data_IF_096339283058
#
_entry.id   IF_096339283058
#
_cell.length_a   1.000
_cell.length_b   1.000
_cell.length_c   1.000
_cell.angle_alpha   90.00
_cell.angle_beta   90.00
_cell.angle_gamma   90.00
#
_symmetry.space_group_name_H-M   'P 1'
#
loop_
_entity.id
_entity.type
_entity.pdbx_description
1 polymer ?
#
# COMPACT_ATOMS: atom_id res chain seq x y z
N UNK A 1 -16.98 -19.91 4.76
CA UNK A 1 -17.70 -18.85 4.64
C UNK A 1 -16.49 -17.67 3.85
N UNK A 2 -17.17 -17.48 2.94
CA UNK A 2 -16.95 -16.51 1.85
C UNK A 2 -17.14 -15.07 2.15
N UNK A 3 -16.53 -14.42 2.84
CA UNK A 3 -16.59 -13.24 3.37
C UNK A 3 -16.96 -11.64 1.99
N UNK A 4 -16.39 -12.11 0.75
CA UNK A 4 -16.91 -11.42 0.06
C UNK A 4 -18.77 -11.29 0.36
N UNK A 5 -18.87 -13.06 0.14
CA UNK A 5 -20.60 -12.84 -0.10
C UNK A 5 -21.19 -12.44 1.14
N UNK A 6 -21.00 -12.54 2.43
CA UNK A 6 -20.87 -11.72 3.53
C UNK A 6 -21.17 -10.41 3.41
N UNK A 7 -20.76 -9.69 2.79
CA UNK A 7 -20.04 -8.08 3.10
C UNK A 7 -21.07 -7.71 1.61
N UNK A 8 -20.95 -8.52 0.49
CA UNK A 8 -22.13 -8.21 -0.71
C UNK A 8 -23.42 -8.23 -0.21
N UNK A 9 -23.89 -9.49 0.44
CA UNK A 9 -25.33 -9.28 1.15
C UNK A 9 -25.45 -7.98 1.86
N UNK A 10 -25.04 -7.62 2.78
CA UNK A 10 -24.73 -6.55 3.84
C UNK A 10 -25.32 -5.13 2.81
N UNK A 11 -24.29 -4.71 1.78
CA UNK A 11 -24.35 -3.79 1.06
C UNK A 11 -25.48 -3.81 0.48
N UNK A 12 -26.34 -5.09 -0.33
CA UNK A 12 -27.66 -5.17 -1.16
C UNK A 12 -28.47 -4.55 -0.22
N UNK A 13 -28.66 -5.32 1.24
CA UNK A 13 -29.49 -4.80 1.93
C UNK A 13 -29.66 -3.42 2.20
N UNK A 14 -28.30 -2.91 2.44
CA UNK A 14 -28.43 -1.10 2.44
C UNK A 14 -29.01 -0.99 1.79
N UNK A 15 -28.36 -1.22 0.16
CA UNK A 15 -29.06 -0.89 -1.02
C UNK A 15 -30.89 0.08 -1.40
N UNK A 16 -31.49 -1.67 -0.56
CA UNK A 16 -32.92 -1.60 -0.74
C UNK A 16 -32.82 -0.66 0.31
N UNK A 17 -32.53 -0.31 1.89
CA UNK A 17 -33.06 0.59 2.13
C UNK A 17 -32.98 2.21 2.10
N UNK A 18 -32.11 2.30 0.81
CA UNK A 18 -31.32 3.93 0.33
C UNK A 18 -30.13 3.72 -0.64
N UNK A 19 -29.61 4.25 -0.93
CA UNK A 19 -28.13 4.67 -1.65
C UNK A 19 -27.24 4.55 -0.78
N UNK A 20 -27.78 5.61 -0.16
CA UNK A 20 -26.84 6.35 0.88
C UNK A 20 -26.43 5.57 1.70
N UNK A 21 -27.46 4.61 2.44
CA UNK A 21 -26.94 3.39 3.25
C UNK A 21 -26.23 2.23 2.99
N UNK A 22 -26.07 1.82 1.36
CA UNK A 22 -24.90 0.49 0.80
C UNK A 22 -23.93 1.73 0.74
N UNK A 23 -24.01 2.88 0.77
CA UNK A 23 -22.66 3.72 0.19
C UNK A 23 -21.88 3.75 1.66
N UNK A 24 -22.48 4.10 2.78
CA UNK A 24 -22.09 4.02 4.05
C UNK A 24 -21.54 2.51 4.55
N UNK A 25 -21.91 1.93 4.25
CA UNK A 25 -21.56 0.31 4.89
C UNK A 25 -20.16 -0.25 4.14
N UNK A 26 -20.50 0.44 2.55
CA UNK A 26 -19.04 0.64 2.03
C UNK A 26 -17.61 1.49 2.47
N UNK A 27 -17.94 2.38 2.59
CA UNK A 27 -17.48 3.64 3.88
C UNK A 27 -16.79 2.61 4.57
N UNK A 28 -17.90 2.10 5.91
CA UNK A 28 -17.22 1.49 7.07
C UNK A 28 -16.42 0.14 6.84
N UNK A 29 -17.10 -0.67 5.60
CA UNK A 29 -16.11 -1.19 5.03
C UNK A 29 -14.68 -1.20 4.88
N UNK A 30 -14.30 0.04 3.96
CA UNK A 30 -12.81 0.24 3.93
C UNK A 30 -12.39 1.09 5.10
N UNK A 31 -12.77 1.49 6.15
CA UNK A 31 -12.25 1.45 7.43
C UNK A 31 -11.64 0.12 8.16
N UNK A 32 -12.67 -0.70 8.24
CA UNK A 32 -12.47 -1.99 8.77
C UNK A 32 -11.32 -2.88 7.93
N UNK A 33 -10.61 -2.46 6.38
CA UNK A 33 -10.14 -2.65 5.81
C UNK A 33 -8.60 -2.41 6.72
N UNK A 34 -8.63 -0.94 6.47
CA UNK A 34 -7.92 -0.09 7.18
C UNK A 34 -7.03 -0.90 8.36
N UNK A 35 -8.28 -1.05 9.51
CA UNK A 35 -7.70 -1.24 10.82
C UNK A 35 -7.01 -2.52 10.16
N UNK A 36 -7.67 -3.79 9.78
CA UNK A 36 -6.73 -4.90 9.17
C UNK A 36 -5.38 -4.86 8.94
N UNK A 37 -5.13 -3.86 7.75
CA UNK A 37 -3.65 -3.56 7.71
C UNK A 37 -2.81 -2.92 8.76
N UNK A 38 -3.07 -1.99 9.44
CA UNK A 38 -2.38 -2.10 10.92
C UNK A 38 -2.37 -3.10 11.88
N UNK A 39 -3.45 -4.12 12.04
CA UNK A 39 -3.48 -4.87 12.86
C UNK A 39 -2.36 -5.59 12.47
N UNK A 40 -2.93 -6.16 11.13
CA UNK A 40 -2.00 -7.69 10.71
C UNK A 40 -0.89 -7.33 9.79
N UNK A 41 -1.40 -7.03 8.65
CA UNK A 41 -0.52 -6.32 7.42
C UNK A 41 0.93 -5.82 7.91
N UNK A 42 0.92 -5.22 8.80
CA UNK A 42 2.18 -4.14 9.75
C UNK A 42 3.11 -5.52 10.09
N UNK A 43 2.83 -6.34 10.82
CA UNK A 43 3.59 -7.13 11.31
C UNK A 43 3.47 -8.82 10.17
N UNK A 44 2.62 -8.96 9.25
CA UNK A 44 3.09 -10.23 8.01
C UNK A 44 2.68 -9.26 6.89
N UNK A 45 3.37 -8.99 6.13
CA UNK A 45 2.88 -8.60 4.58
C UNK A 45 2.14 -10.11 3.96
N UNK A 46 2.46 -10.83 4.27
CA UNK A 46 1.61 -12.05 3.60
C UNK A 46 0.24 -11.53 3.98
N UNK A 47 -0.37 -11.01 5.10
CA UNK A 47 -1.97 -10.92 5.62
C UNK A 47 -2.40 -10.06 3.95
N UNK A 48 -1.55 -9.62 3.17
CA UNK A 48 -2.54 -8.31 2.29
C UNK A 48 -3.06 -9.61 1.96
N UNK A 49 -2.67 -10.56 1.06
CA UNK A 49 -3.30 -11.60 0.33
C UNK A 49 -4.94 -11.94 0.15
N UNK A 50 -5.64 -12.16 1.49
CA UNK A 50 -6.80 -12.35 1.68
C UNK A 50 -7.43 -11.40 2.13
N UNK A 51 -6.75 -10.19 2.30
CA UNK A 51 -7.33 -8.79 2.65
C UNK A 51 -7.95 -8.33 1.15
N UNK A 52 -6.57 -8.48 0.42
CA UNK A 52 -6.76 -7.88 -1.19
C UNK A 52 -7.96 -8.75 -2.45
N UNK A 53 -7.87 -10.04 -2.05
CA UNK A 53 -9.23 -10.62 -2.12
C UNK A 53 -10.34 -10.21 -1.52
N UNK A 54 -10.65 -9.91 -1.04
CA UNK A 54 -11.68 -9.49 -0.40
C UNK A 54 -12.35 -7.60 -1.03
N UNK A 55 -11.19 -7.47 -1.26
CA UNK A 55 -11.02 -5.97 -1.60
C UNK A 55 -11.59 -6.17 -3.03
N UNK A 56 -10.72 -6.28 -4.11
CA UNK A 56 -10.96 -7.29 -5.34
C UNK A 56 -12.23 -7.60 -5.54
N UNK A 57 -12.81 -8.32 -4.84
CA UNK A 57 -14.09 -9.23 -5.07
C UNK A 57 -15.11 -8.25 -4.74
N UNK A 58 -15.33 -7.09 -3.73
CA UNK A 58 -16.11 -6.00 -3.73
C UNK A 58 -15.90 -5.31 -4.95
N UNK A 59 -14.70 -4.28 -4.93
CA UNK A 59 -14.68 -3.51 -6.59
C UNK A 59 -15.30 -4.47 -7.72
N UNK A 60 -15.30 -5.47 -7.58
CA UNK A 60 -16.35 -6.31 -8.95
C UNK A 60 -17.83 -5.89 -9.07
N UNK A 61 -18.44 -6.40 -7.46
CA UNK A 61 -19.36 -6.37 -6.94
C UNK A 61 -19.99 -4.80 -7.08
N UNK A 62 -19.49 -3.52 -6.68
CA UNK A 62 -19.71 -2.82 -6.11
C UNK A 62 -18.83 -1.46 -7.11
N UNK A 63 -19.22 -0.83 -8.19
CA UNK A 63 -18.61 0.28 -8.49
C UNK A 63 -17.88 1.48 -7.90
N UNK A 64 -18.58 1.76 -6.56
CA UNK A 64 -18.49 2.56 -5.85
C UNK A 64 -16.96 2.63 -5.01
N UNK A 65 -17.40 1.33 -4.59
CA UNK A 65 -15.88 0.55 -3.07
C UNK A 65 -14.34 0.97 -4.04
N UNK A 66 -14.56 0.86 -4.97
CA UNK A 66 -12.92 1.07 -5.48
C UNK A 66 -12.56 2.94 -5.50
N UNK A 67 -13.05 3.86 -5.38
CA UNK A 67 -12.74 4.98 -5.08
C UNK A 67 -12.83 5.44 -3.52
N UNK A 68 -14.06 5.08 -2.94
CA UNK A 68 -13.83 4.95 -1.35
C UNK A 68 -12.80 3.90 -1.07
N UNK A 69 -12.19 3.01 -1.21
CA UNK A 69 -11.06 2.35 -0.73
C UNK A 69 -9.37 3.31 -1.00
N UNK A 70 -9.99 3.84 -2.38
CA UNK A 70 -8.24 4.37 -2.75
C UNK A 70 -8.42 5.73 -1.70
N UNK A 71 -9.25 6.47 -1.94
CA UNK A 71 -9.57 7.60 -0.91
C UNK A 71 -9.02 6.89 0.73
N UNK A 72 -9.71 6.30 1.33
CA UNK A 72 -9.19 5.92 2.33
C UNK A 72 -7.28 5.57 2.57
N UNK A 73 -7.24 4.34 1.69
CA UNK A 73 -5.78 4.13 1.23
C UNK A 73 -4.67 5.57 1.30
N UNK A 74 -5.69 6.24 0.26
CA UNK A 74 -4.39 7.68 0.08
C UNK A 74 -4.62 8.14 1.25
N UNK A 75 -5.70 8.43 2.39
CA UNK A 75 -5.87 9.10 3.39
C UNK A 75 -4.69 8.96 4.58
N UNK A 76 -4.59 7.53 4.67
CA UNK A 76 -3.99 6.24 5.40
C UNK A 76 -2.40 6.81 4.99
N UNK A 77 -2.00 6.72 3.51
CA UNK A 77 -0.90 6.75 3.05
C UNK A 77 -0.77 7.57 1.60
N UNK A 78 0.00 8.69 1.80
CA UNK A 78 -0.34 9.90 0.84
C UNK A 78 0.98 9.02 -0.36
N UNK A 79 1.78 8.29 0.08
CA UNK A 79 2.99 7.70 -1.13
C UNK A 79 1.80 6.59 -2.10
N UNK A 80 0.69 6.19 -1.65
CA UNK A 80 -0.22 5.82 -3.16
C UNK A 80 -0.06 6.19 -4.07
N UNK A 81 -0.24 7.65 -3.73
CA UNK A 81 0.16 8.66 -4.87
C UNK A 81 1.73 9.01 -4.72
N UNK A 82 2.40 8.61 -6.29
CA UNK A 82 3.70 8.80 -5.80
C UNK A 82 4.24 10.51 -5.78
N UNK A 83 4.00 10.92 -4.48
CA UNK A 83 4.27 12.48 -4.23
C UNK A 83 4.97 12.75 -3.16
N UNK A 84 5.91 13.83 -2.96
CA UNK A 84 6.67 14.16 -2.07
C UNK A 84 6.13 15.92 -1.53
N UNK A 85 5.50 15.78 -0.07
CA UNK A 85 4.93 17.41 -0.61
C UNK A 85 6.54 18.39 -0.38
N UNK A 86 6.33 19.34 -0.89
CA UNK A 86 7.23 20.14 -0.76
C UNK A 86 6.70 21.10 0.32
N UNK A 87 7.86 21.63 1.41
CA UNK A 87 7.94 22.11 2.47
C UNK A 87 7.86 23.50 2.09
N UNK A 88 6.85 24.17 2.79
CA UNK A 88 6.67 25.86 2.81
C UNK A 88 8.00 26.34 3.77
N UNK A 89 8.24 27.60 3.18
CA UNK A 89 9.15 28.19 3.99
C UNK A 89 8.52 28.91 5.45
N UNK A 90 7.50 28.80 5.84
CA UNK A 90 7.06 29.76 7.08
C UNK A 90 6.15 28.30 7.71
N UNK A 91 6.43 27.19 7.47
CA UNK A 91 5.96 25.73 7.97
C UNK A 91 6.52 25.64 9.45
N UNK A 92 5.37 25.43 10.20
CA UNK A 92 6.44 25.20 11.55
C UNK A 92 6.75 23.01 10.97
N UNK A 93 7.57 22.93 11.98
CA UNK A 93 7.46 21.63 12.52
C UNK A 93 6.64 20.72 12.38
N UNK A 94 5.34 20.90 12.81
CA UNK A 94 4.36 19.99 13.39
C UNK A 94 3.18 20.68 12.33
N UNK A 95 3.44 21.40 11.22
CA UNK A 95 2.48 21.55 11.21
C UNK A 95 3.17 20.86 8.90
N UNK A 96 4.55 20.20 9.18
CA UNK A 96 5.05 19.69 8.14
C UNK A 96 4.69 18.08 8.09
N UNK A 97 5.50 17.85 9.46
CA UNK A 97 4.74 16.64 9.96
C UNK A 97 3.35 16.06 9.65
N UNK A 98 2.56 17.03 9.77
CA UNK A 98 0.75 16.79 9.38
C UNK A 98 0.84 16.55 7.65
N UNK A 99 1.71 17.50 7.55
CA UNK A 99 1.74 17.66 5.66
C UNK A 99 1.91 15.94 4.98
N UNK A 100 3.21 15.74 6.24
CA UNK A 100 4.08 14.41 5.82
C UNK A 100 3.10 12.86 5.92
N UNK A 101 2.65 13.49 6.13
CA UNK A 101 0.91 11.86 7.33
C UNK A 101 1.69 11.50 8.06
N UNK A 102 2.01 12.11 9.41
CA UNK A 102 2.66 11.37 10.78
C UNK A 102 1.63 11.51 11.67
N UNK A 103 1.59 10.29 12.16
CA UNK A 103 0.30 10.77 13.28
C UNK A 103 0.74 10.91 14.62
N UNK A 104 0.08 11.23 15.63
CA UNK A 104 0.70 11.17 16.87
C UNK A 104 -0.05 9.79 17.65
N UNK A 105 1.11 9.90 18.56
CA UNK A 105 0.59 8.89 19.35
C UNK A 105 -0.40 8.35 20.18
N UNK A 106 -1.26 7.82 20.51
CA UNK A 106 -2.68 7.71 21.37
C UNK A 106 -2.11 8.67 23.07
N UNK A 107 -2.62 9.29 23.96
CA UNK A 107 -2.57 9.70 24.93
C UNK A 107 -2.51 8.78 26.21
N UNK A 108 -1.22 8.78 26.56
CA UNK A 108 -0.92 7.80 27.89
C UNK A 108 -1.91 7.64 29.03
N UNK A 109 -2.09 6.76 29.62
CA UNK A 109 -3.04 6.78 30.73
C UNK A 109 -2.27 8.00 32.05
N UNK A 110 -2.63 9.19 32.14
CA UNK A 110 -2.45 10.40 33.62
C UNK A 110 -1.66 11.55 32.31
N UNK A 111 -1.55 11.65 31.30
CA UNK A 111 -1.26 13.27 30.47
C UNK A 111 -2.59 13.85 30.55
N UNK A 112 -2.43 15.27 30.50
CA UNK A 112 -3.50 16.27 30.38
C UNK A 112 -3.99 15.92 29.07
N UNK A 113 -5.25 15.83 28.79
CA UNK A 113 -6.31 15.77 27.82
C UNK A 113 -5.47 16.76 26.75
N UNK A 114 -5.13 18.08 26.72
CA UNK A 114 -5.35 19.20 26.50
C UNK A 114 -3.74 19.24 25.93
N UNK A 115 -2.77 18.54 26.23
CA UNK A 115 -1.34 18.45 25.53
C UNK A 115 -1.32 17.95 24.51
N UNK A 116 -0.32 18.35 23.46
CA UNK A 116 -0.18 17.61 22.62
C UNK A 116 0.70 16.14 22.65
N UNK A 117 0.15 15.23 21.98
CA UNK A 117 0.96 13.90 21.77
C UNK A 117 1.74 13.91 21.45
N UNK A 118 2.86 13.08 21.14
CA UNK A 118 3.79 12.98 20.94
C UNK A 118 4.00 12.49 19.36
N UNK A 119 4.43 12.80 18.63
CA UNK A 119 4.33 12.02 17.44
C UNK A 119 5.00 10.43 17.25
N UNK A 120 4.68 9.62 16.45
CA UNK A 120 4.91 8.54 16.21
C UNK A 120 6.39 8.45 15.39
N UNK A 121 7.09 7.38 16.20
CA UNK A 121 8.51 6.94 15.81
C UNK A 121 8.53 6.79 14.11
N UNK A 122 10.10 7.23 13.73
CA UNK A 122 10.03 6.96 12.31
C UNK A 122 10.00 5.19 11.78
N UNK A 123 10.27 4.39 13.00
CA UNK A 123 9.69 3.23 12.53
C UNK A 123 8.59 2.62 12.80
N UNK A 124 7.60 3.49 13.10
CA UNK A 124 6.03 3.54 13.22
C UNK A 124 5.54 4.12 12.33
N UNK A 125 5.99 5.13 11.74
CA UNK A 125 6.03 5.73 10.63
C UNK A 125 5.91 4.91 9.11
N UNK A 126 7.64 4.15 9.41
CA UNK A 126 7.51 3.37 8.08
C UNK A 126 6.70 2.16 7.90
N UNK A 127 6.57 1.46 8.97
CA UNK A 127 5.70 0.66 9.30
C UNK A 127 4.01 0.63 8.65
N UNK A 128 3.74 1.65 9.20
CA UNK A 128 2.28 2.43 9.00
C UNK A 128 2.21 2.66 7.30
N UNK A 129 3.01 3.14 6.09
CA UNK A 129 3.45 3.55 5.35
C UNK A 129 3.60 2.26 4.89
N UNK A 130 4.64 1.90 4.88
CA UNK A 130 4.71 0.14 4.09
C UNK A 130 3.66 -0.66 4.27
N UNK A 131 2.94 -0.92 4.96
CA UNK A 131 1.57 -1.98 4.95
C UNK A 131 0.58 -1.33 4.41
N UNK A 132 -0.02 -0.18 4.33
CA UNK A 132 -0.52 0.26 3.16
C UNK A 132 -0.14 0.16 1.66
N UNK A 133 1.14 0.14 1.51
CA UNK A 133 1.59 -0.03 0.10
C UNK A 133 1.31 -1.10 -0.07
N UNK A 134 1.88 -2.17 1.05
CA UNK A 134 1.89 -3.68 0.59
C UNK A 134 0.21 -3.86 0.48
N UNK A 135 -0.79 -3.43 0.86
CA UNK A 135 -2.27 -4.21 0.41
C UNK A 135 -2.45 -3.25 -0.69
N UNK A 136 -2.21 -2.49 -1.37
CA UNK A 136 -2.12 -1.55 -2.36
C UNK A 136 -1.20 -2.88 -3.79
N UNK A 137 -0.25 -3.43 -3.48
CA UNK A 137 0.52 -3.55 -3.91
C UNK A 137 -0.28 -5.59 -4.44
N UNK A 138 -0.99 -5.65 -3.51
CA UNK A 138 -1.47 -6.98 -3.51
C UNK A 138 -2.52 -6.46 -3.87
N UNK A 139 -3.45 -5.90 -3.96
CA UNK A 139 -4.80 -5.69 -4.70
C UNK A 139 -4.44 -5.43 -5.90
N UNK A 140 -3.44 -4.62 -6.73
CA UNK A 140 -3.36 -4.66 -7.83
C UNK A 140 -2.92 -5.75 -8.91
N UNK A 141 -2.19 -6.61 -8.17
CA UNK A 141 -1.66 -8.32 -8.68
C UNK A 141 -2.95 -9.28 -8.16
N UNK A 142 -3.97 -8.76 -7.47
CA UNK A 142 -4.72 -9.94 -7.08
C UNK A 142 -5.87 -10.04 -8.28
N UNK A 143 -6.36 -11.72 -8.67
CA UNK A 143 -7.07 -11.57 -9.58
C UNK A 143 -8.08 -12.82 -9.00
N UNK A 144 -9.34 -12.39 -8.38
CA UNK A 144 -10.83 -13.11 -8.26
C UNK A 144 -11.67 -13.52 -9.45
N UNK A 145 -11.72 -13.13 -10.06
CA UNK A 145 -12.87 -13.85 -11.26
C UNK A 145 -11.73 -12.78 -12.53
N UNK A 146 -11.80 -14.01 -13.68
CA UNK A 146 -11.49 -13.91 -14.58
C UNK A 146 -12.41 -12.46 -15.66
N UNK A 147 -13.63 -12.68 -15.40
CA UNK A 147 -14.68 -11.70 -16.31
C UNK A 147 -15.68 -11.24 -14.85
N UNK A 148 -15.73 -10.34 -14.30
CA UNK A 148 -14.77 -8.50 -14.60
C UNK A 148 -13.29 -9.32 -14.15
N UNK A 149 -12.46 -8.34 -14.72
CA UNK A 149 -10.97 -8.40 -14.65
C UNK A 149 -10.70 -7.65 -12.82
N UNK A 150 -9.23 -7.62 -12.56
CA UNK A 150 -8.88 -6.38 -11.39
C UNK A 150 -9.54 -5.51 -12.13
N UNK A 151 -10.12 -4.46 -11.24
CA UNK A 151 -10.49 -2.83 -11.95
C UNK A 151 -9.14 -2.01 -12.15
N UNK A 152 -7.75 -1.99 -10.91
CA UNK A 152 -6.73 -1.45 -10.73
C UNK A 152 -5.75 -2.04 -11.38
N UNK A 153 -5.34 -3.47 -11.79
CA UNK A 153 -4.71 -5.03 -12.39
C UNK A 153 -3.10 -3.87 -12.37
N UNK A 154 -2.41 -4.31 -13.38
CA UNK A 154 -0.96 -4.19 -13.36
C UNK A 154 -0.60 -2.73 -13.66
N UNK A 155 -1.54 -2.65 -14.79
CA UNK A 155 -1.47 -1.29 -15.49
C UNK A 155 -0.79 0.31 -14.44
N UNK A 156 -1.40 -0.19 -13.28
CA UNK A 156 -1.81 1.20 -12.21
C UNK A 156 0.15 0.74 -11.49
N UNK A 157 -0.12 0.02 -11.20
CA UNK A 157 1.11 -1.27 -10.72
C UNK A 157 2.67 -0.74 -11.37
N UNK A 158 2.53 -0.48 -13.04
CA UNK A 158 3.58 0.08 -13.67
C UNK A 158 3.46 1.49 -13.78
N UNK A 159 2.40 2.50 -13.69
CA UNK A 159 2.37 4.02 -13.42
C UNK A 159 2.86 3.97 -12.09
N UNK A 160 2.62 3.53 -10.98
CA UNK A 160 3.04 3.97 -9.62
C UNK A 160 4.71 3.52 -9.82
N UNK A 161 5.06 2.62 -9.93
CA UNK A 161 6.69 2.36 -9.85
C UNK A 161 7.29 3.14 -10.57
N UNK A 162 6.87 3.75 -11.98
CA UNK A 162 7.41 4.50 -12.73
C UNK A 162 7.59 6.10 -12.22
N UNK A 163 6.25 6.38 -11.31
CA UNK A 163 6.36 7.67 -10.53
C UNK A 163 7.15 7.66 -9.82
N UNK A 164 7.07 7.07 -8.40
CA UNK A 164 7.92 7.20 -7.90
C UNK A 164 9.47 6.93 -8.09
N UNK A 165 10.33 6.55 -9.09
CA UNK A 165 10.89 6.43 -9.80
C UNK A 165 11.92 7.80 -10.46
N UNK A 166 10.65 8.06 -10.99
CA UNK A 166 11.18 9.61 -11.45
C UNK A 166 11.14 10.78 -10.31
N UNK A 167 10.84 10.36 -8.99
CA UNK A 167 11.38 11.10 -8.21
C UNK A 167 12.71 11.24 -7.66
N UNK A 168 13.09 12.37 -6.91
CA UNK A 168 14.80 12.44 -6.18
C UNK A 168 13.80 11.38 -5.05
N UNK A 169 15.01 10.51 -4.60
CA UNK A 169 14.65 9.72 -3.38
C UNK A 169 14.85 10.19 -2.06
N UNK A 170 13.78 9.96 -1.56
CA UNK A 170 14.16 10.61 0.15
C UNK A 170 14.14 9.56 1.07
N UNK A 171 13.82 9.68 2.55
CA UNK A 171 14.61 8.58 3.75
C UNK A 171 13.54 7.35 3.11
N UNK A 172 12.02 7.44 2.94
CA UNK A 172 11.36 6.59 2.94
C UNK A 172 11.18 5.77 1.49
N UNK A 173 11.94 6.05 0.14
CA UNK A 173 11.36 6.10 -0.57
C UNK A 173 12.11 3.99 -0.36
N UNK A 174 13.34 3.82 -0.38
CA UNK A 174 13.63 2.33 -0.17
C UNK A 174 12.70 1.44 0.66
N UNK A 175 11.88 1.94 1.45
CA UNK A 175 11.00 1.21 2.41
C UNK A 175 9.90 0.98 1.40
N UNK A 176 8.89 2.54 0.89
CA UNK A 176 8.00 2.22 -0.41
C UNK A 176 7.84 1.05 -1.14
N UNK A 177 9.63 1.17 -1.67
CA UNK A 177 9.64 0.57 -3.11
C UNK A 177 9.94 -0.83 -2.60
N UNK A 178 10.46 -1.50 -1.72
CA UNK A 178 10.58 -3.02 -1.34
C UNK A 178 9.30 -3.67 -1.00
N UNK A 179 7.92 -2.67 0.06
CA UNK A 179 7.02 -3.24 0.30
C UNK A 179 6.36 -3.44 -1.09
N UNK A 180 6.12 -2.28 -2.23
CA UNK A 180 5.70 -2.72 -3.11
C UNK A 180 5.73 -3.87 -3.98
N UNK A 181 7.39 -3.88 -4.26
CA UNK A 181 8.32 -5.36 -5.11
C UNK A 181 8.25 -6.41 -4.58
N UNK A 182 8.08 -6.76 -3.06
CA UNK A 182 7.56 -7.69 -2.28
C UNK A 182 6.17 -8.35 -3.21
N UNK A 183 5.32 -7.54 -3.14
CA UNK A 183 3.81 -7.77 -3.49
C UNK A 183 3.80 -8.28 -4.91
N UNK A 184 4.53 -7.26 -6.07
CA UNK A 184 3.83 -7.06 -7.42
C UNK A 184 5.12 -7.93 -8.09
N UNK A 185 6.23 -7.72 -7.69
CA UNK A 185 7.44 -8.51 -8.31
C UNK A 185 7.33 -9.25 -9.24
N UNK A 186 7.13 -10.07 -8.67
CA UNK A 186 6.74 -11.63 -9.97
C UNK A 186 5.43 -11.01 -10.24
N UNK A 187 4.58 -10.75 -10.36
CA UNK A 187 3.37 -10.29 -11.40
C UNK A 187 4.04 -9.22 -12.32
N UNK A 188 5.17 -8.33 -12.05
CA UNK A 188 5.38 -7.13 -12.95
C UNK A 188 6.30 -7.91 -13.94
N UNK A 189 7.08 -8.83 -13.65
CA UNK A 189 7.70 -9.74 -14.54
C UNK A 189 7.48 -10.36 -15.64
N UNK A 190 6.25 -11.37 -15.14
CA UNK A 190 5.13 -12.15 -15.38
C UNK A 190 4.32 -10.98 -16.69
N UNK A 191 4.05 -10.07 -16.25
CA UNK A 191 3.29 -9.12 -17.11
C UNK A 191 3.98 -8.40 -18.19
N UNK A 192 5.20 -7.67 -17.87
CA UNK A 192 5.93 -6.80 -18.30
C UNK A 192 7.49 -7.69 -19.22
N UNK A 193 7.63 -8.88 -18.58
CA UNK A 193 9.12 -9.20 -19.24
C UNK A 193 10.00 -8.43 -19.13
N UNK A 194 10.62 -8.41 -20.26
CA UNK A 194 11.77 -7.25 -20.78
C UNK A 194 11.55 -6.02 -20.25
N UNK A 195 10.39 -5.51 -20.30
CA UNK A 195 10.17 -4.07 -19.86
C UNK A 195 10.58 -3.69 -18.20
N UNK A 196 10.19 -5.06 -17.02
CA UNK A 196 10.69 -5.10 -15.96
C UNK A 196 11.70 -5.41 -15.62
N UNK A 197 12.08 -6.65 -16.24
CA UNK A 197 13.47 -6.49 -15.98
C UNK A 197 14.38 -5.57 -16.41
N UNK A 198 14.19 -4.39 -17.43
CA UNK A 198 14.73 -3.21 -17.48
C UNK A 198 14.70 -2.65 -16.34
N UNK A 199 13.45 -2.19 -15.87
CA UNK A 199 13.20 -1.87 -14.54
C UNK A 199 14.32 -1.75 -13.33
N UNK A 200 14.07 -3.37 -12.81
CA UNK A 200 14.38 -3.97 -12.01
C UNK A 200 16.14 -3.63 -12.03
N UNK A 201 16.53 -3.64 -13.07
CA UNK A 201 18.55 -3.49 -13.36
C UNK A 201 18.49 -2.15 -13.00
N UNK A 202 17.63 -1.20 -13.42
CA UNK A 202 17.62 0.07 -13.56
C UNK A 202 17.85 0.65 -12.04
N UNK A 203 16.31 -0.02 -11.50
CA UNK A 203 16.83 -0.12 -10.08
C UNK A 203 18.30 -0.26 -8.86
N UNK A 204 18.66 -1.30 -9.41
CA UNK A 204 19.93 -1.95 -8.85
C UNK A 204 21.06 -1.37 -9.02
N UNK A 205 20.94 -0.96 -10.47
CA UNK A 205 22.51 -0.28 -10.97
C UNK A 205 22.66 1.63 -10.66
N UNK A 206 21.37 1.43 -10.97
CA UNK A 206 21.76 3.83 -11.02
C UNK A 206 20.34 4.21 -9.73
N UNK A 207 19.64 3.95 -9.47
CA UNK A 207 18.82 4.05 -8.72
C UNK A 207 19.20 4.25 -7.13
N UNK A 208 19.56 2.75 -6.72
CA UNK A 208 19.87 2.63 -5.23
C UNK A 208 21.09 3.72 -4.80
N UNK A 209 22.27 3.80 -6.10
CA UNK A 209 23.11 4.78 -5.21
C UNK A 209 22.23 6.13 -5.40
N UNK A 210 21.28 6.50 -5.36
CA UNK A 210 20.63 8.04 -5.59
C UNK A 210 20.17 7.68 -4.05
N UNK A 211 19.75 6.74 -3.36
CA UNK A 211 19.07 6.96 -2.14
C UNK A 211 19.82 7.41 -1.27
N UNK A 212 19.19 7.97 -0.18
CA UNK A 212 20.07 8.85 1.14
C UNK A 212 20.53 7.91 1.89
N UNK A 213 21.71 8.44 2.49
CA UNK A 213 22.75 7.51 3.63
C UNK A 213 21.62 7.41 4.81
N UNK A 214 20.65 7.46 5.49
CA UNK A 214 19.93 7.55 6.29
C UNK A 214 18.96 6.59 6.21
N UNK A 215 18.87 5.57 4.52
CA UNK A 215 17.78 4.68 4.42
C UNK A 215 18.70 3.57 4.82
N UNK A 216 20.36 3.76 4.70
CA UNK A 216 20.98 2.21 4.40
C UNK A 216 20.40 0.99 5.08
N UNK A 217 19.78 0.92 6.07
CA UNK A 217 18.70 -0.37 6.41
C UNK A 217 17.85 -0.82 5.71
N UNK A 218 17.35 0.21 5.05
CA UNK A 218 15.95 -0.27 3.77
C UNK A 218 16.53 -0.49 2.31
N UNK A 219 17.66 0.16 2.20
CA UNK A 219 18.09 -0.10 1.05
C UNK A 219 19.17 -1.40 0.64
N UNK A 220 19.88 -2.10 2.06
CA UNK A 220 20.58 -3.06 2.03
C UNK A 220 19.37 -4.31 1.89
N UNK A 221 17.67 -3.64 2.10
CA UNK A 221 17.10 -5.29 2.29
C UNK A 221 16.49 -4.79 0.72
N UNK A 222 16.18 -4.28 -0.14
CA UNK A 222 16.00 -3.19 -1.13
C UNK A 222 17.30 -4.19 -2.37
N UNK A 223 18.56 -3.78 -2.18
CA UNK A 223 19.75 -4.62 -2.65
C UNK A 223 19.66 -6.24 -2.72
N UNK A 224 19.24 -6.66 -1.67
CA UNK A 224 20.05 -8.15 -1.24
C UNK A 224 18.62 -8.86 -2.13
N UNK A 225 17.47 -8.13 -2.06
CA UNK A 225 16.10 -8.67 -2.87
C UNK A 225 16.44 -8.77 -4.62
N UNK A 226 16.91 -7.59 -4.87
CA UNK A 226 17.44 -7.13 -6.10
C UNK A 226 19.06 -8.27 -6.66
N UNK A 227 19.99 -8.38 -6.09
CA UNK A 227 20.59 -9.09 -6.37
C UNK A 227 20.19 -10.83 -6.43
N UNK A 228 19.12 -11.05 -5.17
CA UNK A 228 18.49 -12.33 -6.00
C UNK A 228 17.75 -12.61 -6.34
N UNK A 229 16.85 -11.91 -7.11
CA UNK A 229 16.03 -11.84 -8.34
C UNK A 229 17.21 -11.97 -9.84
N UNK A 230 18.48 -11.38 -9.58
CA UNK A 230 19.38 -11.14 -10.54
C UNK A 230 20.08 -12.77 -10.72
N UNK A 231 20.25 -12.80 -9.57
CA UNK A 231 20.98 -14.58 -9.51
C UNK A 231 19.98 -15.64 -10.19
N UNK A 232 19.16 -15.76 -9.33
CA UNK A 232 17.77 -16.72 -10.15
C UNK A 232 17.02 -16.40 -11.32
N UNK A 233 17.10 -15.08 -11.44
CA UNK A 233 16.11 -14.98 -12.60
C UNK A 233 14.30 -14.77 -12.36
N UNK A 234 14.36 -15.36 -10.74
CA UNK A 234 12.67 -15.56 -9.71
C UNK A 234 12.82 -14.19 -8.73
N UNK A 235 11.73 -14.29 -8.76
CA UNK A 235 11.20 -13.43 -7.33
C UNK A 235 10.59 -14.97 -6.63
N UNK A 236 10.55 -14.40 -5.74
CA UNK A 236 10.30 -15.38 -4.61
C UNK A 236 8.86 -14.66 -4.40
N UNK A 237 7.86 -15.54 -4.48
CA UNK A 237 6.41 -15.84 -4.21
C UNK A 237 5.74 -16.43 -3.01
N UNK A 238 5.35 -15.81 -2.21
CA UNK A 238 4.73 -15.97 -0.80
C UNK A 238 3.56 -17.01 -1.47
N UNK A 239 4.10 -18.34 -0.90
CA UNK A 239 2.39 -19.33 -0.96
C UNK A 239 0.75 -18.92 -0.47
N UNK A 240 0.69 -17.55 -0.13
CA UNK A 240 -0.50 -17.01 0.43
C UNK A 240 -0.75 -16.15 -1.19
N UNK A 241 0.15 -16.16 -1.90
CA UNK A 241 -0.59 -15.40 -3.49
C UNK A 241 -1.00 -16.52 -3.88
N UNK A 242 -0.73 -17.82 -4.24
CA UNK A 242 -1.28 -18.54 -4.78
C UNK A 242 -2.94 -18.58 -4.76
N UNK A 243 -3.84 -19.08 -5.62
CA UNK A 243 -4.92 -19.24 -4.87
C UNK A 243 -5.62 -20.68 -4.86
N UNK A 244 -5.75 -20.83 -3.50
CA UNK A 244 -6.52 -21.61 -2.57
C UNK A 244 -7.95 -21.70 -3.65
#
# INVERSE_FOLDING_TARGET
>A
MDKIAEIDRAVQQGKSKGKVTGIWILHWTSESVLKQVFAEVEANTDAAYPLARVCVGLMQRHQDFQEILLARLTQACQFLIPLYPEAKEDQSLDQRLEAEGWERAPLEPGQDPSAPTKWETMDQYHRRMSSVIALYGCILQTQVSSKPGNPLGMSEAWKWIARLLNLTPRRITATLLMSFLEMTGAALLETYGQQATKLLFFILTDYLPMLPKESVAHATRLKTWLEAWRRTGRVAVSTSRRPQ
#
